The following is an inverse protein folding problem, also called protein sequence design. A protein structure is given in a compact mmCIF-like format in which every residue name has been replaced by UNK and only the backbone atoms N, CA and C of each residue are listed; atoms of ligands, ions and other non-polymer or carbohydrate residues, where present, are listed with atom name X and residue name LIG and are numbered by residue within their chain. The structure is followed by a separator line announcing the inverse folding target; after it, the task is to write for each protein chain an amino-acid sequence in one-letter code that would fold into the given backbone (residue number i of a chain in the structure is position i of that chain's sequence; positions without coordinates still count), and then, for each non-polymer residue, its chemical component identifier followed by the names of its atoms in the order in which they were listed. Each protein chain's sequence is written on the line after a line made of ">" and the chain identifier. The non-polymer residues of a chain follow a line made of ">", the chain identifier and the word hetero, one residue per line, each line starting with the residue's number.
data_IF_468755262087
#
_entry.id   IF_468755262087
#
_cell.length_a   1.000
_cell.length_b   1.000
_cell.length_c   1.000
_cell.angle_alpha   90.00
_cell.angle_beta   90.00
_cell.angle_gamma   90.00
#
_symmetry.space_group_name_H-M   'P 1'
#
loop_
_entity.id
_entity.type
_entity.pdbx_description
1 polymer ?
#
# COMPACT_ATOMS: atom_id res chain seq x y z
N UNK A 1 -7.62 -9.60 -20.88
CA UNK A 1 -7.01 -10.50 -20.36
C UNK A 1 -8.05 -12.18 -20.85
N UNK A 2 -6.66 -13.08 -20.37
CA UNK A 2 -7.21 -14.16 -21.09
C UNK A 2 -8.42 -15.11 -20.62
N UNK A 3 -8.47 -14.95 -19.76
CA UNK A 3 -10.07 -15.21 -19.39
C UNK A 3 -10.60 -14.13 -17.70
N UNK A 4 -11.37 -14.66 -16.70
CA UNK A 4 -12.27 -14.28 -15.75
C UNK A 4 -11.30 -14.68 -14.29
N UNK A 5 -10.15 -15.20 -14.13
CA UNK A 5 -9.89 -15.69 -12.47
C UNK A 5 -8.45 -14.90 -12.66
N UNK A 6 -9.43 -14.04 -11.44
CA UNK A 6 -8.36 -13.04 -10.95
C UNK A 6 -7.64 -12.82 -9.73
N UNK A 7 -6.33 -12.98 -9.47
CA UNK A 7 -5.41 -13.49 -8.43
C UNK A 7 -5.65 -11.75 -7.74
N UNK A 8 -6.12 -12.25 -6.60
CA UNK A 8 -6.53 -11.69 -5.39
C UNK A 8 -5.35 -10.35 -5.09
N UNK A 9 -5.01 -9.46 -4.38
CA UNK A 9 -4.19 -8.67 -3.66
C UNK A 9 -3.92 -9.41 -2.31
N UNK A 10 -2.46 -10.13 -1.76
CA UNK A 10 -2.00 -11.03 -0.87
C UNK A 10 -0.73 -10.63 -0.64
N UNK A 11 -0.41 -9.90 0.30
CA UNK A 11 0.37 -9.06 1.00
C UNK A 11 1.39 -10.43 1.74
N UNK A 12 2.49 -11.12 0.98
CA UNK A 12 3.23 -11.91 1.95
C UNK A 12 4.96 -11.47 2.57
N UNK A 13 4.82 -10.45 2.64
CA UNK A 13 6.19 -10.26 3.72
C UNK A 13 7.45 -10.61 2.97
N UNK A 14 7.48 -10.53 2.13
CA UNK A 14 8.76 -11.23 0.91
C UNK A 14 9.61 -10.19 0.62
N UNK A 15 9.44 -9.11 0.73
CA UNK A 15 10.54 -7.70 0.11
C UNK A 15 11.57 -7.84 1.29
N UNK A 16 12.99 -7.45 0.20
CA UNK A 16 14.18 -7.61 1.16
C UNK A 16 14.37 -6.23 2.29
N UNK A 17 15.92 -5.76 2.17
CA UNK A 17 15.68 -4.35 2.77
C UNK A 17 15.16 -3.29 1.69
N UNK A 18 15.27 -1.95 2.68
CA UNK A 18 14.33 -1.09 1.57
C UNK A 18 13.31 -1.22 1.34
N UNK A 19 12.34 -2.09 1.62
CA UNK A 19 11.01 -2.74 0.74
C UNK A 19 11.38 -2.56 -0.77
N UNK A 20 12.17 -3.24 -0.95
CA UNK A 20 12.45 -3.77 -2.60
C UNK A 20 12.22 -5.17 -2.47
N UNK A 21 11.39 -5.48 -3.50
CA UNK A 21 11.62 -6.88 -3.83
C UNK A 21 12.41 -7.41 -4.29
N UNK A 22 12.48 -8.89 -4.03
CA UNK A 22 13.48 -9.89 -4.25
C UNK A 22 13.32 -10.95 -5.05
N UNK A 23 14.25 -11.23 -5.50
CA UNK A 23 14.06 -12.39 -7.22
C UNK A 23 13.01 -13.41 -6.83
N UNK A 24 12.43 -13.96 -5.70
CA UNK A 24 11.44 -14.53 -5.42
C UNK A 24 10.46 -14.15 -5.66
N UNK A 25 10.38 -12.36 -5.86
CA UNK A 25 8.60 -12.31 -6.05
C UNK A 25 8.90 -12.54 -7.35
N UNK A 26 9.93 -12.18 -8.39
CA UNK A 26 9.79 -12.54 -10.14
C UNK A 26 9.17 -14.16 -10.43
N UNK A 27 10.18 -15.39 -9.24
CA UNK A 27 9.19 -16.32 -9.95
C UNK A 27 8.21 -16.60 -9.23
N UNK A 28 7.69 -15.78 -8.32
CA UNK A 28 5.95 -15.90 -7.37
C UNK A 28 5.36 -15.98 -8.32
N UNK A 29 5.06 -14.57 -8.87
CA UNK A 29 4.35 -13.91 -9.92
C UNK A 29 4.29 -14.47 -11.16
N UNK A 30 5.90 -14.65 -11.83
CA UNK A 30 5.55 -15.77 -13.23
C UNK A 30 4.59 -16.99 -13.01
N UNK A 31 4.77 -17.51 -11.80
CA UNK A 31 4.41 -18.85 -11.89
C UNK A 31 2.78 -19.01 -11.62
N UNK A 32 2.79 -17.58 -11.64
CA UNK A 32 0.68 -17.40 -11.07
C UNK A 32 0.52 -16.57 -12.76
N UNK A 33 1.19 -16.52 -13.84
CA UNK A 33 1.18 -15.62 -14.98
C UNK A 33 -0.08 -15.95 -16.11
N UNK A 34 -0.73 -17.22 -15.35
CA UNK A 34 -1.94 -18.10 -16.29
C UNK A 34 -3.32 -17.32 -15.64
N UNK A 35 -3.47 -16.79 -14.67
CA UNK A 35 -4.25 -15.88 -14.06
C UNK A 35 -4.57 -14.46 -15.09
N UNK A 36 -6.06 -14.62 -15.42
CA UNK A 36 -6.35 -13.62 -16.54
C UNK A 36 -6.11 -11.83 -15.79
N UNK A 37 -5.57 -11.77 -14.56
CA UNK A 37 -4.84 -11.04 -13.90
C UNK A 37 -4.38 -11.06 -12.68
N UNK A 38 -3.30 -10.43 -12.72
CA UNK A 38 -2.53 -10.50 -10.91
C UNK A 38 -2.99 -9.20 -10.37
N UNK A 39 -3.79 -9.23 -9.20
CA UNK A 39 -3.30 -8.21 -8.21
C UNK A 39 -1.86 -8.36 -7.50
N UNK A 40 -1.38 -7.15 -7.22
CA UNK A 40 0.25 -7.81 -6.26
C UNK A 40 -0.48 -7.71 -4.86
N UNK A 41 0.58 -8.05 -3.98
CA UNK A 41 0.61 -7.29 -2.58
C UNK A 41 0.31 -5.87 -2.65
N UNK A 42 -0.23 -5.22 -1.54
CA UNK A 42 -0.07 -4.13 -1.25
C UNK A 42 1.39 -3.37 -1.33
N UNK A 43 1.63 -2.32 -2.27
CA UNK A 43 3.00 -1.74 -2.32
C UNK A 43 2.47 -0.47 -1.72
N UNK A 44 3.82 0.52 -1.05
CA UNK A 44 3.58 1.16 -0.26
C UNK A 44 3.61 2.44 -1.08
N UNK A 45 3.38 3.45 -1.36
CA UNK A 45 3.25 4.88 -2.06
C UNK A 45 3.91 5.18 -0.98
N UNK A 46 5.08 5.99 -0.10
CA UNK A 46 5.60 6.36 0.99
C UNK A 46 6.41 6.05 1.90
N UNK A 47 7.21 6.12 2.53
CA UNK A 47 7.49 5.28 4.13
C UNK A 47 6.35 5.78 4.81
N UNK A 48 5.62 6.50 4.87
CA UNK A 48 4.51 6.84 6.07
C UNK A 48 3.70 5.97 5.90
N UNK A 49 3.30 5.57 4.25
CA UNK A 49 2.12 4.53 4.16
C UNK A 49 2.42 3.08 4.63
N UNK A 50 4.00 2.94 5.63
CA UNK A 50 4.42 1.15 5.85
C UNK A 50 3.91 1.16 7.06
N UNK A 51 2.82 -0.11 6.93
CA UNK A 51 3.06 -0.77 8.66
C UNK A 51 2.99 -2.06 8.95
N UNK A 52 4.15 -2.88 7.61
CA UNK A 52 3.88 -4.51 8.14
C UNK A 52 5.11 -4.46 7.26
N UNK A 53 6.31 -5.22 8.47
CA UNK A 53 8.02 -5.66 7.89
C UNK A 53 7.79 -6.63 6.58
N UNK A 54 8.76 -6.04 5.38
CA UNK A 54 8.93 -6.82 4.80
C UNK A 54 8.10 -6.78 3.46
N UNK A 55 7.49 -5.49 3.70
CA UNK A 55 6.24 -5.45 2.42
C UNK A 55 6.93 -4.41 1.25
N UNK A 56 6.61 -4.40 0.27
CA UNK A 56 7.12 -3.60 -1.04
C UNK A 56 7.04 -2.49 -1.06
N UNK A 57 7.34 -0.93 -1.41
CA UNK A 57 7.16 -0.38 -1.83
C UNK A 57 7.27 0.41 -3.23
N UNK A 58 6.77 1.29 -3.84
CA UNK A 58 6.78 1.85 -5.21
C UNK A 58 7.22 3.20 -4.94
N UNK A 59 8.18 3.98 -4.17
CA UNK A 59 8.43 5.45 -4.55
C UNK A 59 9.93 5.48 -4.17
N UNK A 60 10.45 4.70 -4.50
CA UNK A 60 12.10 5.20 -4.92
C UNK A 60 12.29 3.87 -6.26
N UNK A 61 13.33 4.85 -6.76
CA UNK A 61 13.94 4.12 -7.98
C UNK A 61 14.38 2.98 -7.85
N UNK A 62 14.91 2.30 -6.79
CA UNK A 62 15.33 0.72 -6.89
C UNK A 62 14.07 0.12 -6.62
N UNK A 63 13.14 0.78 -5.77
CA UNK A 63 11.59 -0.53 -5.62
C UNK A 63 10.95 -0.21 -7.54
N UNK A 64 11.39 0.64 -8.50
CA UNK A 64 11.02 0.68 -9.76
C UNK A 64 11.88 -0.59 -10.57
N UNK A 65 12.94 -0.21 -10.65
CA UNK A 65 13.97 -1.05 -11.02
C UNK A 65 13.86 -2.18 -11.17
N UNK A 66 13.20 -2.50 -9.51
CA UNK A 66 13.14 -4.89 -9.17
C UNK A 66 11.48 -4.76 -8.87
N UNK A 67 10.78 -3.71 -9.28
CA UNK A 67 9.24 -4.20 -9.92
C UNK A 67 9.23 -4.38 -11.46
N UNK A 68 10.35 -3.41 -12.33
CA UNK A 68 10.38 -3.87 -13.56
C UNK A 68 10.79 -4.97 -13.76
N UNK A 69 11.28 -6.11 -13.12
CA UNK A 69 11.80 -7.15 -13.29
C UNK A 69 10.87 -7.83 -13.59
N UNK A 70 9.81 -7.95 -12.35
CA UNK A 70 8.69 -8.75 -12.27
C UNK A 70 7.68 -8.59 -13.01
N UNK A 71 7.44 -7.22 -13.44
CA UNK A 71 6.83 -7.11 -14.82
C UNK A 71 7.57 -7.21 -16.13
N UNK A 72 8.36 -7.07 -16.35
CA UNK A 72 8.57 -7.67 -17.64
C UNK A 72 8.86 -9.56 -17.73
N UNK A 73 8.72 -10.25 -16.69
CA UNK A 73 8.85 -11.39 -16.55
C UNK A 73 7.54 -12.47 -16.85
N UNK A 74 6.28 -11.26 -16.20
CA UNK A 74 4.96 -11.62 -16.03
C UNK A 74 4.33 -11.80 -17.18
N UNK A 75 5.31 -10.67 -17.89
CA UNK A 75 4.83 -10.56 -19.43
C UNK A 75 5.28 -11.58 -20.37
N UNK A 76 6.32 -12.07 -19.97
CA UNK A 76 7.25 -12.49 -21.13
C UNK A 76 6.49 -14.18 -20.79
N UNK A 77 5.95 -14.16 -20.06
CA UNK A 77 4.99 -15.37 -19.45
C UNK A 77 3.12 -15.02 -19.71
N UNK A 78 3.18 -13.86 -20.92
CA UNK A 78 1.83 -13.69 -20.86
C UNK A 78 1.08 -13.40 -20.57
N UNK A 79 1.39 -13.08 -19.10
CA UNK A 79 0.26 -12.81 -18.05
C UNK A 79 -0.34 -11.04 -17.83
N UNK A 80 -0.87 -10.33 -17.02
CA UNK A 80 -1.12 -9.02 -16.46
C UNK A 80 -1.20 -8.94 -15.50
N UNK A 81 -0.66 -7.78 -14.98
CA UNK A 81 -0.32 -7.35 -13.41
C UNK A 81 -0.63 -5.53 -13.21
N UNK A 82 -1.22 -6.09 -12.22
CA UNK A 82 -1.78 -4.27 -11.39
C UNK A 82 -0.94 -4.82 -10.34
N UNK A 83 -0.07 -3.34 -10.27
CA UNK A 83 -0.01 -2.73 -8.56
C UNK A 83 -1.08 -2.44 -7.92
N UNK A 84 -1.07 -3.06 -6.56
CA UNK A 84 -1.97 -2.15 -5.43
C UNK A 84 -1.38 -1.66 -4.71
N UNK A 85 -1.62 -0.24 -5.43
CA UNK A 85 -1.48 1.12 -4.57
C UNK A 85 -1.76 1.27 -3.04
N UNK A 86 -0.94 1.82 -2.05
CA UNK A 86 -1.58 1.15 -0.86
C UNK A 86 -0.34 2.64 0.66
N UNK A 87 -1.82 2.62 1.66
CA UNK A 87 -0.99 3.82 2.58
C UNK A 87 -2.14 3.01 3.01
N UNK A 88 -1.32 2.33 4.81
CA UNK A 88 -1.92 1.75 5.66
C UNK A 88 -2.48 2.59 6.99
N UNK A 89 -2.16 4.01 6.65
CA UNK A 89 -2.78 5.01 7.85
C UNK A 89 -2.50 4.62 9.05
N UNK A 90 -3.50 4.46 10.31
CA UNK A 90 -3.30 3.69 11.82
C UNK A 90 -2.86 2.95 12.03
N UNK A 91 -3.00 1.98 10.88
CA UNK A 91 -2.60 0.52 10.68
C UNK A 91 -0.85 0.16 11.09
N UNK A 92 -0.23 0.69 11.70
CA UNK A 92 1.26 0.63 11.89
C UNK A 92 1.93 1.03 13.34
N UNK A 93 2.84 1.03 13.42
CA UNK A 93 3.68 1.38 14.62
C UNK A 93 4.82 2.47 14.46
N UNK A 94 5.22 3.08 15.60
CA UNK A 94 6.27 3.83 15.26
C UNK A 94 7.49 3.36 15.47
N UNK A 95 8.02 2.22 15.25
CA UNK A 95 8.97 1.53 15.27
C UNK A 95 9.38 0.98 13.88
N UNK A 96 8.24 1.12 13.29
CA UNK A 96 8.30 1.20 11.67
C UNK A 96 8.53 2.47 10.87
N UNK A 97 7.93 3.22 11.53
CA UNK A 97 7.95 5.08 10.84
C UNK A 97 8.89 5.38 11.66
N UNK A 98 9.91 5.07 12.16
CA UNK A 98 11.45 5.53 12.54
C UNK A 98 11.08 6.30 13.38
N UNK A 99 10.23 6.26 14.96
CA UNK A 99 9.94 7.23 15.70
C UNK A 99 8.71 7.60 15.48
N UNK A 100 7.90 7.75 13.87
CA UNK A 100 7.01 9.35 13.64
C UNK A 100 5.85 8.01 14.13
N UNK A 101 4.17 8.58 14.50
CA UNK A 101 3.47 8.14 15.01
C UNK A 101 2.31 7.77 13.56
N UNK A 102 1.84 6.58 13.60
CA UNK A 102 0.88 6.61 12.57
C UNK A 102 -0.05 7.66 12.05
N UNK A 103 -0.45 8.11 10.61
CA UNK A 103 -1.03 9.04 10.70
C UNK A 103 -2.85 8.32 10.51
N UNK A 104 -4.15 9.58 10.36
CA UNK A 104 -4.94 8.60 10.45
C UNK A 104 -6.05 9.90 9.98
N UNK A 105 -7.31 10.29 9.37
CA UNK A 105 -7.94 11.08 9.34
C UNK A 105 -8.55 11.78 10.59
N UNK A 106 -8.32 11.08 11.85
CA UNK A 106 -8.77 11.48 13.49
C UNK A 106 -8.17 10.43 14.17
N UNK A 107 -7.77 11.21 15.42
CA UNK A 107 -6.62 10.61 16.44
C UNK A 107 -7.71 9.73 17.03
N UNK A 108 -7.92 8.60 16.86
CA UNK A 108 -9.05 7.53 17.49
C UNK A 108 -8.18 6.17 17.52
N UNK A 109 -7.97 5.59 18.65
CA UNK A 109 -7.23 4.08 18.93
C UNK A 109 -7.94 2.99 17.74
N UNK A 110 -7.29 1.85 17.58
CA UNK A 110 -7.94 0.91 16.97
C UNK A 110 -7.33 0.04 17.82
N UNK A 111 -8.28 -1.20 17.98
CA UNK A 111 -7.28 -2.42 18.29
C UNK A 111 -6.73 -3.43 17.45
N UNK A 112 -5.83 -3.56 17.79
CA UNK A 112 -4.86 -4.68 17.09
C UNK A 112 -3.62 -4.40 17.57
N UNK A 113 -2.51 -5.73 16.53
CA UNK A 113 -1.47 -5.03 16.96
C UNK A 113 -0.66 -5.54 15.67
N UNK A 114 0.44 -5.17 15.21
CA UNK A 114 1.20 -4.81 14.33
C UNK A 114 2.62 -5.23 14.64
N UNK A 115 3.34 -6.40 13.60
CA UNK A 115 4.64 -6.97 13.97
C UNK A 115 5.86 -5.94 13.88
N UNK A 116 6.45 -5.37 14.74
CA UNK A 116 7.78 -4.47 14.37
C UNK A 116 8.61 -5.29 14.63
N UNK A 117 10.06 -5.03 14.14
CA UNK A 117 11.20 -5.24 14.48
C UNK A 117 11.59 -6.40 15.57
N UNK A 118 11.22 -5.14 16.89
CA UNK A 118 10.36 -5.59 18.46
C UNK A 118 9.95 -6.57 18.57
N UNK A 119 9.44 -7.20 17.76
CA UNK A 119 7.96 -8.10 18.01
C UNK A 119 7.10 -7.63 17.81
N UNK A 120 5.81 -8.19 18.54
CA UNK A 120 4.77 -7.81 18.35
C UNK A 120 4.05 -6.82 19.37
N UNK A 121 3.74 -5.52 18.84
CA UNK A 121 3.73 -4.73 19.50
C UNK A 121 1.93 -3.80 19.28
N UNK A 122 1.58 -3.24 20.17
CA UNK A 122 -0.35 -2.25 19.95
C UNK A 122 -0.24 -1.57 19.21
N UNK A 123 -0.71 -0.97 18.81
CA UNK A 123 -0.77 -0.43 17.44
C UNK A 123 -1.32 1.19 18.32
N UNK A 124 -0.56 1.69 18.21
CA UNK A 124 -0.05 3.25 19.28
C UNK A 124 -1.89 4.31 18.73
N UNK A 125 -1.79 5.43 19.74
CA UNK A 125 -3.07 6.20 18.96
C UNK A 125 -2.67 7.10 17.77
N UNK A 126 -3.17 7.02 16.32
CA UNK A 126 -2.30 7.54 15.26
C UNK A 126 -2.30 9.22 15.59
N UNK A 127 -1.75 10.11 15.11
CA UNK A 127 -1.59 11.54 15.04
C UNK A 127 -2.59 11.47 13.54
N UNK A 128 -3.85 12.67 13.90
CA UNK A 128 -4.74 13.10 13.35
C UNK A 128 -4.06 14.00 12.14
N UNK A 129 -4.31 13.93 10.47
CA UNK A 129 -3.86 14.70 9.73
C UNK A 129 -4.56 15.70 9.85
N UNK A 130 -3.52 16.96 9.73
CA UNK A 130 -4.24 18.37 9.35
C UNK A 130 -4.54 18.74 7.86
N UNK A 131 -5.70 19.46 7.83
CA UNK A 131 -6.20 19.65 6.61
C UNK A 131 -5.44 19.93 4.96
N UNK A 132 -4.14 20.64 5.34
CA UNK A 132 -3.24 20.56 4.45
C UNK A 132 -2.26 19.98 4.14
N UNK A 133 -2.14 18.51 4.98
CA UNK A 133 -1.34 17.56 5.06
C UNK A 133 -2.03 16.45 4.13
N UNK A 134 -3.40 16.72 3.52
CA UNK A 134 -4.07 15.66 3.14
C UNK A 134 -3.45 15.73 1.40
N UNK A 135 -3.27 16.67 0.92
CA UNK A 135 -2.90 16.84 -0.34
C UNK A 135 -1.39 16.39 -1.08
N UNK A 136 -0.96 16.12 0.22
CA UNK A 136 0.43 15.60 -0.19
C UNK A 136 -0.41 13.86 -0.16
N UNK A 137 -0.28 13.42 0.44
CA UNK A 137 -1.13 11.71 0.29
C UNK A 137 -1.14 11.83 -1.19
N UNK A 138 -2.30 12.68 -1.31
CA UNK A 138 -3.13 12.63 -2.80
C UNK A 138 -1.47 12.57 -3.74
N UNK A 139 -0.67 13.47 -3.55
CA UNK A 139 0.93 13.47 -4.85
C UNK A 139 1.28 12.34 -4.11
N UNK A 140 1.44 11.71 -3.09
CA UNK A 140 2.73 10.14 -3.21
C UNK A 140 1.64 9.04 -3.40
N UNK A 141 0.15 8.94 -4.09
CA UNK A 141 -0.36 8.34 -4.51
C UNK A 141 -0.12 8.68 -6.23
N UNK A 142 -0.33 9.56 -6.05
CA UNK A 142 -0.15 10.16 -7.62
C UNK A 142 1.35 9.82 -8.18
N UNK A 143 2.54 10.48 -7.70
CA UNK A 143 3.68 9.54 -7.75
C UNK A 143 3.77 8.32 -8.36
N UNK A 144 3.41 7.28 -6.69
CA UNK A 144 3.30 5.92 -7.03
C UNK A 144 2.59 5.70 -8.41
N UNK A 145 1.32 6.27 -9.07
CA UNK A 145 1.06 5.41 -10.28
C UNK A 145 1.96 5.94 -11.35
N UNK A 146 2.60 7.05 -11.38
CA UNK A 146 3.59 7.22 -12.38
C UNK A 146 4.69 5.88 -12.14
N UNK A 147 5.16 5.81 -10.98
CA UNK A 147 5.90 5.13 -11.11
C UNK A 147 5.91 3.61 -10.93
N UNK A 148 4.40 3.21 -10.64
CA UNK A 148 4.19 1.81 -11.46
C UNK A 148 3.58 2.16 -12.73
N UNK A 149 3.75 3.43 -13.87
CA UNK A 149 3.84 2.77 -15.22
C UNK A 149 5.26 3.08 -15.54
N UNK A 150 6.41 3.64 -15.28
CA UNK A 150 7.57 3.70 -15.28
C UNK A 150 7.99 2.20 -14.98
N UNK A 151 7.40 1.01 -13.94
CA UNK A 151 7.83 0.39 -13.62
C UNK A 151 6.94 -1.09 -15.17
N UNK A 152 5.99 -0.67 -15.63
CA UNK A 152 5.86 -1.49 -16.49
C UNK A 152 4.48 -2.30 -16.09
N UNK A 153 3.95 -1.67 -14.93
CA UNK A 153 2.68 -2.67 -15.41
C UNK A 153 1.62 -2.12 -16.11
N UNK A 154 0.78 -2.99 -15.96
CA UNK A 154 -0.94 -2.58 -16.90
C UNK A 154 -1.53 -1.83 -16.32
N UNK A 155 -0.98 -1.68 -15.06
CA UNK A 155 -2.46 -0.52 -14.28
C UNK A 155 -2.06 -0.62 -12.86
N UNK A 156 -3.54 0.11 -12.38
CA UNK A 156 -2.91 -0.26 -10.74
C UNK A 156 -4.33 -0.09 -10.25
N UNK A 157 -4.28 -0.36 -9.28
CA UNK A 157 -5.65 -0.65 -7.85
C UNK A 157 -5.25 0.40 -7.29
N UNK A 158 -6.04 0.54 -6.85
CA UNK A 158 -6.03 2.04 -5.15
C UNK A 158 -6.83 1.12 -4.35
N UNK A 159 -6.35 1.00 -2.80
CA UNK A 159 -6.29 -0.12 -2.04
C UNK A 159 -7.03 1.11 -0.74
N UNK A 160 -8.78 1.39 -1.50
CA UNK A 160 -9.53 1.42 -0.79
C UNK A 160 -10.15 1.24 0.18
N UNK A 161 -9.42 -0.01 0.81
CA UNK A 161 -10.87 -1.36 1.87
C UNK A 161 -9.85 -1.70 3.17
N UNK A 162 -10.66 -2.33 3.50
CA UNK A 162 -9.64 -3.23 4.60
C UNK A 162 -8.87 -2.38 6.12
N UNK A 163 -9.91 -1.03 6.28
CA UNK A 163 -9.90 -0.34 7.14
C UNK A 163 -8.43 0.74 7.03
N UNK A 164 -7.74 0.32 6.07
CA UNK A 164 -6.39 1.14 5.60
C UNK A 164 -7.08 2.90 5.46
N UNK A 165 -5.59 3.57 4.98
CA UNK A 165 -5.89 5.38 5.37
C UNK A 165 -7.11 5.09 4.18
N UNK A 166 -7.27 5.25 3.21
CA UNK A 166 -8.41 5.61 2.27
C UNK A 166 -9.57 5.15 2.56
N UNK A 167 -10.03 3.82 3.52
CA UNK A 167 -11.14 3.20 3.76
C UNK A 167 -11.07 3.98 4.98
N UNK A 168 -10.58 4.43 6.15
CA UNK A 168 -10.58 5.02 7.44
C UNK A 168 -11.17 6.52 6.94
N UNK A 169 -10.66 7.31 6.20
CA UNK A 169 -11.57 8.46 5.61
C UNK A 169 -12.86 8.16 5.19
N UNK A 170 -13.47 7.15 4.75
CA UNK A 170 -14.81 6.74 3.89
C UNK A 170 -15.81 6.76 5.09
N UNK A 171 -15.00 5.68 5.94
CA UNK A 171 -16.30 5.16 7.38
C UNK A 171 -15.99 6.31 8.83
N UNK A 172 -17.33 6.98 8.57
CA UNK A 172 -17.77 7.53 10.03
C UNK A 172 -17.28 7.25 11.54
N UNK A 173 -16.66 5.70 11.53
CA UNK A 173 -16.43 5.04 12.21
C UNK A 173 -15.02 5.52 12.53
N UNK A 174 -14.20 5.43 11.50
CA UNK A 174 -12.77 6.18 11.64
C UNK A 174 -12.52 7.52 11.61
N UNK A 175 -13.86 8.51 10.99
CA UNK A 175 -13.02 9.44 10.50
C UNK A 175 -14.42 10.53 11.21
N UNK A 176 -13.75 11.33 12.33
CA UNK A 176 -14.74 12.65 12.90
C UNK A 176 -14.16 13.74 13.03
N UNK A 177 -13.40 13.87 11.67
CA UNK A 177 -13.31 15.54 10.77
C UNK A 177 -14.14 16.15 10.88
N UNK A 178 -14.32 17.21 11.22
CA UNK A 178 -15.20 18.21 10.60
C UNK A 178 -15.04 19.51 9.84
N UNK A 179 -13.54 19.29 8.86
CA UNK A 179 -13.39 19.64 7.67
C UNK A 179 -13.82 19.19 6.58
N UNK A 180 -13.20 19.80 5.27
CA UNK A 180 -13.52 18.92 3.89
C UNK A 180 -13.65 17.99 3.77
N UNK A 181 -13.10 17.09 4.82
CA UNK A 181 -12.87 15.77 4.60
C UNK A 181 -13.41 15.09 5.29
N UNK A 182 -14.15 15.31 6.40
CA UNK A 182 -15.09 14.80 7.43
C UNK A 182 -16.75 15.58 7.03
N UNK A 183 -17.32 14.46 7.92
CA UNK A 183 -18.74 14.69 8.34
C UNK A 183 -19.76 14.12 7.21
N UNK A 184 -20.22 14.64 6.21
CA UNK A 184 -21.04 14.32 5.08
C UNK A 184 -20.15 13.05 4.67
N UNK A 185 -21.17 12.08 3.65
CA UNK A 185 -20.54 11.32 2.66
C UNK A 185 -19.66 11.65 1.49
N UNK A 186 -20.11 13.39 0.88
CA UNK A 186 -19.30 13.90 0.20
C UNK A 186 -18.15 14.02 0.42
N UNK A 187 -17.78 14.54 1.58
CA UNK A 187 -16.49 14.88 2.33
C UNK A 187 -15.63 13.92 2.62
N UNK A 188 -16.32 12.73 2.54
CA UNK A 188 -15.68 11.06 3.65
C UNK A 188 -15.04 10.61 2.04
#
# INVERSE_FOLDING_TARGET
>A
MPNRIVMAPMTRNRAGDADIPVPLTVTYYVQRASAGMIITEGSQVSPQGVGYMHTPGIYSAAQIASWKKVTDAVHQAGGRIFIQLWHVGRVSHSDILGGALPVAPSSLPVEGFVHTPGGKKQIPVPRALKTDEVPDIVRQFRQAAENARTAGFDGVEIHGANGYLLDQFLRSGSNKRTDKYGGSLENR
#
